data_IF_529403116101
#
_entry.id   IF_529403116101
#
_cell.length_a   1.000
_cell.length_b   1.000
_cell.length_c   1.000
_cell.angle_alpha   90.00
_cell.angle_beta   90.00
_cell.angle_gamma   90.00
#
_symmetry.space_group_name_H-M   'P 1'
#
loop_
_entity.id
_entity.type
_entity.pdbx_description
1 polymer ?
#
# COMPACT_ATOMS: atom_id res chain seq x y z
N UNK A 1 -30.07 11.18 3.97
CA UNK A 1 -29.38 11.40 2.63
C UNK A 1 -27.77 11.61 3.19
N UNK A 2 -26.89 10.67 3.26
CA UNK A 2 -25.18 10.58 3.94
C UNK A 2 -24.53 11.50 2.69
N UNK A 3 -24.32 12.41 3.62
CA UNK A 3 -23.47 13.47 2.45
C UNK A 3 -22.08 12.89 2.53
N UNK A 4 -22.04 12.73 0.59
CA UNK A 4 -20.64 12.14 0.14
C UNK A 4 -19.42 13.00 0.85
N UNK A 5 -19.78 13.98 1.81
CA UNK A 5 -17.91 14.66 2.16
C UNK A 5 -18.11 14.39 3.24
N UNK A 6 -18.21 13.55 3.87
CA UNK A 6 -18.42 12.97 5.33
C UNK A 6 -17.07 12.42 5.43
N UNK A 7 -16.11 12.03 4.19
CA UNK A 7 -14.85 11.08 4.77
C UNK A 7 -13.96 12.01 3.40
N UNK A 8 -12.57 12.26 3.93
CA UNK A 8 -11.85 13.03 3.16
C UNK A 8 -10.51 11.64 3.48
N UNK A 9 -10.00 11.51 2.43
CA UNK A 9 -8.17 11.07 2.34
C UNK A 9 -7.18 12.21 2.13
N UNK A 10 -6.47 12.25 3.27
CA UNK A 10 -5.06 13.27 3.31
C UNK A 10 -4.12 12.29 3.23
N UNK A 11 -3.06 12.75 2.59
CA UNK A 11 -1.75 12.70 1.92
C UNK A 11 -0.40 13.21 2.57
N UNK A 12 0.51 13.01 3.28
CA UNK A 12 1.39 14.28 3.68
C UNK A 12 2.55 13.55 3.06
N UNK A 13 3.20 13.95 2.58
CA UNK A 13 4.74 13.78 2.31
C UNK A 13 5.88 15.01 1.88
N UNK A 14 6.97 14.63 2.37
CA UNK A 14 7.85 15.39 2.52
C UNK A 14 9.45 14.71 2.80
N UNK A 15 10.30 15.59 3.52
CA UNK A 15 11.32 14.97 4.26
C UNK A 15 10.81 14.46 5.58
N UNK A 16 11.28 12.91 5.90
CA UNK A 16 11.26 12.28 6.71
C UNK A 16 12.00 12.95 8.32
N UNK A 17 10.93 13.36 9.16
CA UNK A 17 11.44 14.00 10.50
C UNK A 17 10.37 13.24 11.68
N UNK A 18 10.98 12.92 12.92
CA UNK A 18 10.45 12.66 14.16
C UNK A 18 9.21 13.88 14.21
N UNK A 19 8.14 13.10 14.52
CA UNK A 19 7.29 14.23 15.14
C UNK A 19 6.20 15.04 13.97
N UNK A 20 6.27 14.34 12.71
CA UNK A 20 4.87 14.71 11.64
C UNK A 20 3.63 13.75 12.02
N UNK A 21 3.82 12.43 12.29
CA UNK A 21 2.39 11.84 12.40
C UNK A 21 2.42 12.47 14.06
N UNK A 22 2.48 12.55 15.03
CA UNK A 22 2.70 12.97 16.25
C UNK A 22 1.79 14.27 16.37
N UNK A 23 2.24 15.01 15.26
CA UNK A 23 1.97 16.19 15.45
C UNK A 23 0.34 16.60 14.62
N UNK A 24 0.14 15.46 13.05
CA UNK A 24 -1.19 15.67 12.19
C UNK A 24 -1.76 14.81 13.42
N UNK A 25 -1.84 13.18 13.64
CA UNK A 25 -2.99 12.74 15.02
C UNK A 25 -3.30 13.67 16.06
N UNK A 26 -2.63 14.58 16.45
CA UNK A 26 -3.02 15.32 17.60
C UNK A 26 -3.94 16.50 17.21
N UNK A 27 -3.97 17.09 16.40
CA UNK A 27 -5.04 17.94 15.29
C UNK A 27 -5.87 17.04 15.30
N UNK A 28 -6.03 15.92 14.65
CA UNK A 28 -7.16 15.41 14.18
C UNK A 28 -8.34 14.71 15.93
N UNK A 29 -7.16 14.29 16.71
CA UNK A 29 -7.86 14.13 18.16
C UNK A 29 -8.34 15.10 18.41
N UNK A 30 -7.87 16.32 18.54
CA UNK A 30 -8.67 17.82 19.31
C UNK A 30 -10.08 17.77 18.61
N UNK A 31 -10.03 18.04 17.25
CA UNK A 31 -10.91 17.92 16.64
C UNK A 31 -12.03 16.51 16.75
N UNK A 32 -11.68 15.88 17.32
CA UNK A 32 -12.82 14.37 17.09
C UNK A 32 -12.62 13.59 16.22
N UNK A 33 -11.58 13.49 15.27
CA UNK A 33 -11.64 13.07 14.23
C UNK A 33 -11.51 11.97 14.20
N UNK A 34 -11.90 10.66 13.22
CA UNK A 34 -11.85 9.15 13.39
C UNK A 34 -11.28 8.87 12.41
N UNK A 35 -9.76 8.06 12.50
CA UNK A 35 -9.31 7.54 11.55
C UNK A 35 -9.77 6.40 11.16
N UNK A 36 -10.20 6.04 9.56
CA UNK A 36 -10.07 4.79 8.75
C UNK A 36 -9.18 4.03 8.81
N UNK A 37 -8.74 4.52 8.18
CA UNK A 37 -7.15 3.72 7.56
C UNK A 37 -6.24 4.71 7.77
N UNK A 38 -4.54 4.20 7.86
CA UNK A 38 -3.55 4.78 7.81
C UNK A 38 -2.37 4.14 7.25
N UNK A 39 -1.78 4.38 6.27
CA UNK A 39 -0.57 4.05 5.87
C UNK A 39 0.54 4.81 5.79
N UNK A 40 1.64 4.39 6.35
CA UNK A 40 3.27 4.91 6.29
C UNK A 40 4.46 4.09 5.66
N UNK A 41 4.66 4.88 4.47
CA UNK A 41 6.28 4.82 4.13
C UNK A 41 7.35 5.03 4.17
N UNK A 42 8.53 5.31 4.61
CA UNK A 42 9.40 6.09 4.12
C UNK A 42 10.80 5.51 3.08
N UNK A 43 10.78 6.31 2.46
CA UNK A 43 11.33 5.66 0.71
C UNK A 43 13.19 6.87 1.36
N UNK A 44 14.23 6.14 1.47
CA UNK A 44 15.34 7.40 1.41
C UNK A 44 14.83 8.46 2.08
N UNK A 45 14.43 8.68 3.25
CA UNK A 45 14.24 10.18 4.13
C UNK A 45 13.18 11.03 3.35
N UNK A 46 12.53 10.18 2.85
CA UNK A 46 10.92 10.61 2.30
C UNK A 46 10.26 10.08 2.64
N UNK A 47 8.85 11.29 3.40
CA UNK A 47 7.65 10.34 4.30
C UNK A 47 6.64 10.71 3.15
N UNK A 48 5.67 9.32 3.12
CA UNK A 48 4.59 9.54 2.60
C UNK A 48 3.36 8.51 3.35
N UNK A 49 2.87 9.82 4.28
CA UNK A 49 2.01 9.23 5.11
C UNK A 49 0.19 9.64 4.14
N UNK A 50 -0.66 8.35 4.37
CA UNK A 50 -1.53 8.61 4.09
C UNK A 50 -2.58 8.07 5.37
N UNK A 51 -4.07 8.94 5.29
CA UNK A 51 -5.02 8.57 6.19
C UNK A 51 -6.19 8.60 5.64
N UNK A 52 -7.01 7.71 5.56
CA UNK A 52 -8.42 7.94 6.12
C UNK A 52 -9.45 7.99 6.94
N UNK A 53 -10.04 9.52 6.44
CA UNK A 53 -10.79 10.32 8.05
C UNK A 53 -12.55 10.15 7.93
N UNK A 54 -12.97 9.65 9.02
CA UNK A 54 -14.53 10.39 9.08
C UNK A 54 -14.65 11.41 9.99
N UNK A 55 -15.20 12.48 9.28
CA UNK A 55 -15.41 13.60 9.89
C UNK A 55 -16.77 13.90 10.37
N UNK A 56 -17.63 12.82 10.47
CA UNK A 56 -19.26 12.86 11.29
C UNK A 56 -19.49 13.17 12.20
N UNK A 57 -18.64 13.09 12.84
CA UNK A 57 -18.77 13.32 14.62
C UNK A 57 -17.41 14.80 15.10
N UNK A 58 -16.83 15.16 13.51
CA UNK A 58 -15.70 15.99 13.53
C UNK A 58 -16.79 17.43 14.34
N UNK A 59 -15.68 17.92 15.41
CA UNK A 59 -15.87 19.36 16.20
C UNK A 59 -15.33 20.69 14.89
N UNK A 60 -15.72 21.33 15.54
CA UNK A 60 -15.88 23.13 14.21
C UNK A 60 -15.35 22.92 12.54
N UNK A 61 -15.78 21.86 12.22
CA UNK A 61 -15.85 22.12 10.75
C UNK A 61 -14.90 21.55 10.25
N UNK A 62 -15.08 20.93 8.47
CA UNK A 62 -14.15 20.53 7.68
C UNK A 62 -13.00 21.47 7.46
N UNK A 63 -13.50 22.92 7.53
CA UNK A 63 -12.70 24.31 6.75
C UNK A 63 -11.96 24.21 7.96
N UNK A 64 -12.38 24.51 9.07
CA UNK A 64 -11.35 24.31 10.48
C UNK A 64 -10.26 23.54 10.36
N UNK A 65 -10.97 22.14 10.25
CA UNK A 65 -9.77 21.23 10.22
C UNK A 65 -8.70 20.96 9.37
N UNK A 66 -9.19 21.02 8.19
CA UNK A 66 -8.02 21.38 6.68
C UNK A 66 -7.07 22.45 7.08
N UNK A 67 -7.63 23.89 7.26
CA UNK A 67 -6.80 24.69 7.92
C UNK A 67 -5.84 24.74 8.91
N UNK A 68 -5.70 23.72 9.51
CA UNK A 68 -4.95 23.54 10.67
C UNK A 68 -4.11 22.69 10.29
N UNK A 69 -4.44 21.68 9.79
CA UNK A 69 -3.78 20.64 9.08
C UNK A 69 -2.78 21.11 8.40
N UNK A 70 -3.18 22.45 6.94
CA UNK A 70 -2.23 22.82 6.42
C UNK A 70 -1.17 23.81 7.31
N UNK A 71 -1.70 23.99 7.74
CA UNK A 71 -0.86 25.35 8.81
C UNK A 71 0.11 24.33 9.43
N UNK A 72 -0.25 23.11 10.16
CA UNK A 72 0.80 22.19 11.08
C UNK A 72 1.86 21.37 9.68
N UNK A 73 1.33 21.14 8.35
CA UNK A 73 1.99 20.70 7.39
C UNK A 73 3.55 22.00 7.13
N UNK A 74 2.84 23.09 6.87
CA UNK A 74 3.97 24.25 6.54
C UNK A 74 4.84 24.24 7.42
N UNK A 75 4.64 24.02 9.06
CA UNK A 75 5.10 24.04 9.89
C UNK A 75 6.15 23.16 10.21
N UNK A 76 6.53 22.04 9.54
CA UNK A 76 6.76 20.67 9.76
C UNK A 76 7.48 20.38 8.04
N UNK A 77 7.24 21.35 7.16
CA UNK A 77 8.09 21.28 5.80
C UNK A 77 7.64 20.05 5.15
N UNK A 78 6.28 19.82 5.09
CA UNK A 78 6.27 18.68 4.41
C UNK A 78 4.78 19.52 3.65
N UNK A 79 4.69 18.52 2.68
CA UNK A 79 3.27 19.13 1.46
C UNK A 79 1.64 17.88 2.15
N UNK A 80 0.88 18.54 2.01
CA UNK A 80 -0.24 17.68 2.49
C UNK A 80 -1.52 17.77 1.76
N UNK A 81 -2.05 16.77 1.07
CA UNK A 81 -3.25 17.17 -0.15
C UNK A 81 -4.31 16.23 0.45
N UNK A 82 -5.33 16.47 0.07
CA UNK A 82 -6.72 15.67 0.48
C UNK A 82 -7.62 15.51 -0.64
N UNK A 83 -8.50 14.59 -0.80
CA UNK A 83 -9.66 14.15 -1.49
C UNK A 83 -11.05 13.88 -0.68
N UNK A 84 -11.83 14.55 -1.09
CA UNK A 84 -13.31 13.99 -0.92
C UNK A 84 -13.19 12.62 -1.27
N UNK A 85 -13.48 11.57 -0.26
CA UNK A 85 -14.09 10.29 -0.50
C UNK A 85 -15.54 10.15 -0.46
N UNK A 86 -16.24 9.15 -1.27
CA UNK A 86 -17.32 8.72 -0.83
C UNK A 86 -17.65 7.50 -0.63
N UNK A 87 -18.60 7.16 0.37
CA UNK A 87 -18.76 6.36 1.82
C UNK A 87 -18.93 4.84 0.87
N UNK A 88 -19.47 4.54 0.03
CA UNK A 88 -19.59 3.41 -0.68
C UNK A 88 -18.17 3.00 -1.86
N UNK A 89 -17.37 3.73 -1.60
CA UNK A 89 -16.25 3.09 -2.60
C UNK A 89 -15.43 2.20 -1.00
N UNK A 90 -15.55 2.52 0.33
CA UNK A 90 -14.79 1.91 1.53
C UNK A 90 -15.11 1.28 2.40
N UNK A 91 -16.63 0.57 2.00
CA UNK A 91 -17.29 -0.34 3.21
C UNK A 91 -17.63 -0.98 2.57
N UNK A 92 -16.82 -2.07 1.39
CA UNK A 92 -17.46 -2.95 0.74
C UNK A 92 -16.59 -4.21 1.20
N UNK A 93 -16.79 -4.77 2.04
CA UNK A 93 -15.87 -5.99 2.90
C UNK A 93 -15.95 -7.20 1.23
N UNK A 94 -14.65 -6.46 0.02
CA UNK A 94 -14.80 -7.28 -0.82
C UNK A 94 -14.39 -8.44 -0.55
N UNK A 95 -15.39 -9.63 -1.14
CA UNK A 95 -14.39 -11.13 -1.22
C UNK A 95 -13.36 -11.09 -2.37
N UNK A 96 -12.27 -10.02 -2.35
CA UNK A 96 -11.62 -10.10 -3.21
C UNK A 96 -10.27 -10.93 -2.34
N UNK A 97 -10.30 -11.36 -3.63
CA UNK A 97 -8.88 -12.28 -3.44
C UNK A 97 -7.23 -11.63 -4.00
N UNK A 98 -6.65 -11.88 -2.93
CA UNK A 98 -5.14 -11.49 -3.03
C UNK A 98 -4.26 -12.47 -3.41
N UNK A 99 -3.39 -11.70 -4.01
CA UNK A 99 -2.29 -13.21 -4.31
C UNK A 99 -0.86 -12.27 -3.93
N UNK A 100 0.14 -12.77 -4.07
CA UNK A 100 1.37 -12.02 -3.93
C UNK A 100 2.28 -12.96 -5.11
N UNK A 101 2.79 -11.84 -5.51
CA UNK A 101 4.06 -11.82 -6.72
C UNK A 101 4.91 -11.78 -6.43
N UNK A 102 5.86 -13.11 -5.97
CA UNK A 102 7.66 -12.81 -5.50
C UNK A 102 8.50 -12.75 -6.23
N UNK A 103 9.10 -11.68 -6.99
CA UNK A 103 10.38 -11.64 -7.99
C UNK A 103 11.77 -11.79 -7.33
N UNK A 104 12.45 -12.59 -7.30
CA UNK A 104 13.63 -12.91 -6.83
C UNK A 104 14.83 -12.81 -8.51
N UNK A 105 15.86 -11.89 -8.19
CA UNK A 105 16.98 -11.92 -8.68
C UNK A 105 18.55 -10.99 -8.50
N UNK A 106 19.58 -11.06 -9.46
CA UNK A 106 20.78 -10.50 -8.96
C UNK A 106 20.23 -9.05 -9.12
N UNK A 107 19.68 -8.73 -10.14
CA UNK A 107 19.07 -7.24 -10.63
C UNK A 107 17.96 -7.36 -11.15
N UNK A 108 16.22 -6.73 -10.40
CA UNK A 108 15.43 -6.68 -10.67
C UNK A 108 15.56 -4.60 -11.89
N UNK A 109 15.32 -4.80 -12.71
CA UNK A 109 15.02 -3.65 -13.75
C UNK A 109 13.78 -3.36 -14.10
N UNK A 110 13.49 -1.62 -13.93
CA UNK A 110 12.12 -1.94 -14.69
C UNK A 110 11.49 -2.35 -16.01
N UNK A 111 12.52 -2.60 -16.97
CA UNK A 111 12.05 -3.72 -17.46
C UNK A 111 11.49 -5.35 -16.83
N UNK A 112 12.00 -5.51 -16.11
CA UNK A 112 11.54 -6.85 -15.43
C UNK A 112 9.94 -6.59 -14.72
N UNK A 113 9.85 -5.35 -14.17
CA UNK A 113 9.17 -4.56 -12.95
C UNK A 113 7.71 -4.09 -14.17
N UNK A 114 7.75 -3.79 -15.14
CA UNK A 114 7.39 -3.61 -16.26
C UNK A 114 6.09 -4.85 -17.27
N UNK A 115 7.24 -5.80 -17.37
CA UNK A 115 6.72 -6.90 -18.10
C UNK A 115 5.96 -8.25 -16.93
N UNK A 116 6.34 -7.82 -15.64
CA UNK A 116 5.01 -8.44 -14.87
C UNK A 116 4.17 -7.65 -14.53
N UNK A 117 4.35 -6.13 -14.50
CA UNK A 117 2.90 -5.49 -14.15
C UNK A 117 2.18 -5.41 -15.23
N UNK A 118 2.02 -5.31 -16.75
CA UNK A 118 1.78 -6.06 -17.83
C UNK A 118 1.87 -7.29 -18.13
N UNK A 119 1.66 -8.32 -17.64
CA UNK A 119 0.88 -9.52 -17.51
C UNK A 119 0.31 -9.74 -16.64
N UNK A 120 0.22 -9.00 -15.12
CA UNK A 120 -0.57 -8.87 -14.19
C UNK A 120 -2.07 -7.81 -14.76
N UNK A 121 -1.55 -7.06 -15.48
CA UNK A 121 -2.58 -6.17 -16.36
C UNK A 121 -3.26 -6.82 -16.98
N UNK A 122 -2.82 -7.49 -17.84
CA UNK A 122 -3.71 -8.45 -18.79
C UNK A 122 -4.77 -9.37 -18.40
N UNK A 123 -4.82 -9.85 -16.99
CA UNK A 123 -5.55 -10.53 -16.28
C UNK A 123 -6.32 -9.88 -15.67
N UNK A 124 -6.92 -8.48 -15.82
CA UNK A 124 -7.47 -7.68 -15.47
C UNK A 124 -7.40 -7.44 -14.00
N UNK A 125 -6.28 -7.59 -13.32
CA UNK A 125 -5.63 -7.43 -11.87
C UNK A 125 -5.27 -6.30 -11.57
N UNK A 126 -5.59 -5.64 -10.20
CA UNK A 126 -4.87 -4.38 -9.73
C UNK A 126 -3.62 -4.80 -8.82
N UNK A 127 -2.55 -4.07 -8.91
CA UNK A 127 -1.58 -4.18 -7.77
C UNK A 127 -2.07 -3.34 -7.20
N UNK A 128 -1.93 -3.64 -5.80
CA UNK A 128 -2.30 -2.47 -4.75
C UNK A 128 -1.51 -2.29 -3.74
N UNK A 129 -0.11 -2.75 -3.54
CA UNK A 129 1.44 -2.64 -3.03
C UNK A 129 2.57 -3.33 -3.74
N UNK A 130 3.71 -2.73 -4.02
CA UNK A 130 4.38 -2.99 -3.99
C UNK A 130 5.82 -3.05 -2.92
N UNK A 131 6.53 -3.73 -2.62
CA UNK A 131 7.36 -3.95 -1.43
C UNK A 131 8.83 -4.45 -2.10
N UNK A 132 9.72 -3.67 -1.52
CA UNK A 132 11.07 -4.63 -2.09
C UNK A 132 11.47 -5.09 -0.91
N UNK A 133 11.76 -6.41 -0.54
CA UNK A 133 12.03 -7.05 0.67
C UNK A 133 13.89 -7.42 0.98
N UNK A 134 14.37 -7.09 -0.27
CA UNK A 134 15.90 -7.31 -0.08
C UNK A 134 16.21 -6.19 -1.30
N UNK A 135 17.37 -5.69 -1.06
CA UNK A 135 18.72 -5.29 -1.29
C UNK A 135 19.94 -5.62 -1.50
N UNK A 136 21.04 -6.16 -2.12
CA UNK A 136 22.36 -6.27 -2.16
C UNK A 136 22.99 -7.56 -3.59
N UNK A 137 23.35 -8.41 -3.26
CA UNK A 137 23.50 -9.80 -3.92
C UNK A 137 21.98 -10.47 -5.09
N UNK A 138 21.25 -10.40 -4.14
CA UNK A 138 20.00 -10.53 -4.53
C UNK A 138 19.09 -9.77 -4.36
N UNK A 139 18.12 -9.42 -5.30
CA UNK A 139 17.60 -8.17 -5.13
C UNK A 139 16.02 -9.33 -5.18
N UNK A 140 14.78 -8.56 -4.13
CA UNK A 140 13.55 -9.51 -4.10
C UNK A 140 12.57 -8.10 -3.58
N UNK A 141 11.25 -7.75 -4.84
CA UNK A 141 10.44 -7.42 -4.97
C UNK A 141 9.19 -8.37 -4.78
N UNK A 142 8.39 -7.85 -3.92
CA UNK A 142 6.94 -8.72 -3.42
C UNK A 142 5.73 -7.73 -4.28
N UNK A 143 4.61 -8.26 -5.01
CA UNK A 143 3.64 -7.03 -5.58
C UNK A 143 2.47 -8.15 -4.74
N UNK A 144 1.63 -7.37 -4.22
CA UNK A 144 0.49 -8.23 -3.83
C UNK A 144 -0.62 -7.33 -4.55
N UNK A 145 -1.52 -8.54 -5.13
CA UNK A 145 -2.48 -8.24 -6.22
C UNK A 145 -4.08 -8.45 -5.69
N UNK A 146 -4.67 -8.07 -6.30
CA UNK A 146 -6.26 -7.81 -5.51
C UNK A 146 -6.95 -8.08 -7.09
N UNK A 147 -7.77 -8.95 -6.85
CA UNK A 147 -9.33 -9.36 -7.92
C UNK A 147 -10.22 -9.38 -7.36
N UNK A 148 -11.38 -9.05 -8.17
CA UNK A 148 -12.89 -9.26 -7.59
C UNK A 148 -13.30 -10.60 -8.43
N UNK A 149 -12.53 -11.51 -8.67
CA UNK A 149 -12.94 -12.70 -9.39
C UNK A 149 -12.25 -13.56 -8.94
N UNK A 150 -12.22 -14.67 -9.46
CA UNK A 150 -11.41 -15.77 -9.58
C UNK A 150 -10.75 -15.68 -10.41
N UNK A 151 -9.73 -15.62 -10.35
CA UNK A 151 -8.48 -15.49 -11.60
C UNK A 151 -8.28 -16.66 -12.13
N UNK A 152 -7.64 -17.48 -13.54
CA UNK A 152 -7.14 -18.34 -13.53
C UNK A 152 -5.76 -18.11 -13.28
N UNK A 153 -5.21 -18.13 -12.00
CA UNK A 153 -4.15 -18.22 -11.50
C UNK A 153 -3.00 -19.12 -12.24
N UNK A 154 -3.14 -20.20 -12.88
CA UNK A 154 -2.66 -20.88 -13.87
C UNK A 154 -2.21 -20.19 -15.00
N UNK A 155 -2.83 -19.08 -15.85
CA UNK A 155 -2.69 -18.54 -16.44
C UNK A 155 -1.50 -17.20 -16.81
N UNK A 156 -2.08 -16.80 -15.60
CA UNK A 156 -1.02 -15.71 -14.91
C UNK A 156 0.34 -16.02 -14.88
N UNK A 157 0.05 -17.40 -13.90
CA UNK A 157 1.75 -18.13 -14.00
C UNK A 157 2.84 -18.44 -14.64
N UNK A 158 2.08 -19.05 -15.66
CA UNK A 158 2.61 -19.46 -17.28
C UNK A 158 3.12 -17.80 -18.05
N UNK A 159 2.29 -17.16 -17.79
CA UNK A 159 3.12 -15.97 -18.52
C UNK A 159 4.23 -15.34 -17.58
N UNK A 160 4.03 -15.47 -16.34
CA UNK A 160 5.03 -15.25 -15.03
C UNK A 160 6.28 -15.71 -15.89
N UNK A 161 6.22 -17.04 -15.70
CA UNK A 161 7.38 -17.74 -16.25
C UNK A 161 7.83 -17.85 -17.17
N UNK A 162 7.36 -16.84 -18.31
CA UNK A 162 8.00 -16.89 -19.65
C UNK A 162 8.76 -15.57 -19.43
N UNK A 163 8.14 -14.60 -18.54
CA UNK A 163 9.26 -13.77 -17.80
C UNK A 163 10.39 -14.47 -17.15
N UNK A 164 10.58 -15.05 -16.35
CA UNK A 164 11.06 -15.71 -15.66
C UNK A 164 12.44 -16.43 -16.70
N UNK A 165 11.63 -17.00 -17.20
CA UNK A 165 13.28 -17.77 -18.14
C UNK A 165 13.46 -16.06 -19.36
N UNK A 166 12.92 -15.53 -19.88
CA UNK A 166 13.25 -14.35 -20.40
C UNK A 166 14.04 -13.37 -19.71
N UNK A 167 14.16 -12.78 -18.61
CA UNK A 167 15.38 -12.25 -18.03
C UNK A 167 16.22 -12.44 -16.71
N UNK A 168 15.89 -14.12 -16.54
CA UNK A 168 17.04 -14.71 -15.45
C UNK A 168 16.70 -14.31 -14.16
N UNK A 169 15.26 -14.54 -14.07
CA UNK A 169 14.61 -14.05 -12.82
C UNK A 169 13.55 -15.18 -12.10
N UNK A 170 13.82 -15.13 -11.05
CA UNK A 170 12.76 -16.37 -10.51
C UNK A 170 11.53 -15.72 -10.06
N UNK A 171 10.27 -15.90 -10.28
CA UNK A 171 8.83 -15.43 -10.04
C UNK A 171 8.12 -16.57 -9.22
N UNK A 172 7.66 -16.00 -8.52
CA UNK A 172 6.46 -17.01 -7.72
C UNK A 172 5.25 -16.54 -7.21
N UNK A 173 4.04 -17.29 -7.59
CA UNK A 173 2.68 -16.47 -7.41
C UNK A 173 2.20 -17.34 -6.08
N UNK A 174 1.90 -16.73 -5.05
CA UNK A 174 0.92 -17.39 -3.90
C UNK A 174 -0.26 -16.51 -3.42
N UNK A 175 -1.18 -17.75 -3.00
CA UNK A 175 -2.27 -16.76 -2.89
C UNK A 175 -1.94 -16.01 -1.07
N UNK A 176 -2.22 -14.75 -1.01
CA UNK A 176 -2.42 -14.21 0.16
C UNK A 176 -3.43 -14.44 1.46
N UNK A 177 -2.79 -14.63 2.34
CA UNK A 177 -3.97 -15.32 3.41
C UNK A 177 -2.71 -14.59 4.67
N UNK A 178 -3.62 -14.48 5.80
CA UNK A 178 -3.22 -14.15 7.08
C UNK A 178 -2.22 -14.64 7.99
N UNK A 179 -2.27 -15.83 7.68
CA UNK A 179 -0.78 -16.81 7.99
C UNK A 179 0.63 -16.72 7.44
N UNK A 180 0.67 -16.00 5.92
CA UNK A 180 1.90 -15.73 5.23
C UNK A 180 2.28 -14.67 6.25
N UNK A 181 1.77 -13.55 6.47
CA UNK A 181 2.48 -12.57 7.36
C UNK A 181 3.04 -12.87 8.44
N UNK A 182 2.70 -14.02 8.81
CA UNK A 182 3.05 -14.88 10.55
C UNK A 182 4.51 -15.70 10.15
N UNK A 183 5.47 -15.08 10.21
CA UNK A 183 6.58 -15.48 10.78
C UNK A 183 6.72 -16.86 11.02
N UNK A 184 7.24 -17.94 10.51
CA UNK A 184 7.15 -19.43 11.22
C UNK A 184 8.33 -19.55 10.85
N UNK A 185 8.55 -20.18 12.25
CA UNK A 185 10.34 -21.02 12.64
C UNK A 185 10.00 -22.39 11.98
N UNK A 186 10.54 -22.27 10.65
CA UNK A 186 11.16 -24.29 10.44
C UNK A 186 12.49 -24.47 10.70
N UNK A 187 12.38 -25.44 11.71
CA UNK A 187 13.90 -25.92 12.20
C UNK A 187 14.04 -27.19 10.84
N UNK A 188 15.13 -27.28 10.07
CA UNK A 188 15.79 -28.39 9.33
C UNK A 188 16.56 -28.96 10.36
N UNK A 189 16.36 -30.51 10.70
CA UNK A 189 17.94 -31.19 11.26
C UNK A 189 18.43 -31.77 10.09
N UNK A 190 19.66 -31.23 10.16
CA UNK A 190 20.13 -32.05 8.68
C UNK A 190 21.34 -33.33 9.29
N UNK A 191 20.88 -34.27 9.67
CA UNK A 191 21.79 -35.57 9.93
C UNK A 191 22.53 -36.13 8.92
N UNK A 192 23.25 -35.71 8.23
CA UNK A 192 24.42 -36.03 8.00
C UNK A 192 24.65 -37.50 7.85
#
# INVERSE_FOLDING_TARGET
MENSDDFIVITVSGPDAPGIVSSITSILSENAVKIIDIEQIVIRKLILLSMMLDLRESKGGQISLLKDLLLEAKRLNVELDFKIASYDEHLQHDNNFMYAVTCLGEKITAQVVAQISNAIYSENVNIERITQLSQGELSCIEMIVKTDKTINVQDMTGKLLSISSDFGVDIAVQKENIFRRSKRLVVMDMDS
#
